data_IF_275535213674
#
_entry.id   IF_275535213674
#
_cell.length_a   1.000
_cell.length_b   1.000
_cell.length_c   1.000
_cell.angle_alpha   90.00
_cell.angle_beta   90.00
_cell.angle_gamma   90.00
#
_symmetry.space_group_name_H-M   'P 1'
#
loop_
_entity.id
_entity.type
_entity.pdbx_description
1 polymer ?
#
# COMPACT_ATOMS: atom_id res chain seq x y z
N UNK A 1 -63.50 13.30 -50.28
CA UNK A 1 -62.63 12.76 -49.50
C UNK A 1 -61.69 13.26 -49.43
N UNK A 2 -61.19 13.41 -48.35
CA UNK A 2 -59.73 14.41 -47.72
C UNK A 2 -59.32 13.23 -47.01
N UNK A 3 -57.82 12.95 -47.97
CA UNK A 3 -56.77 12.02 -47.47
C UNK A 3 -55.79 12.68 -46.58
N UNK A 4 -55.59 12.54 -44.94
CA UNK A 4 -54.79 13.02 -44.07
C UNK A 4 -53.52 12.34 -44.13
N UNK A 5 -52.31 13.05 -44.72
CA UNK A 5 -51.11 12.58 -44.35
C UNK A 5 -51.13 12.72 -42.98
N UNK A 6 -50.47 11.23 -42.24
CA UNK A 6 -50.28 11.13 -41.07
C UNK A 6 -48.35 10.72 -41.28
N UNK A 7 -47.52 11.85 -40.81
CA UNK A 7 -46.21 11.89 -41.16
C UNK A 7 -45.67 11.29 -39.67
N UNK A 8 -45.18 10.15 -39.79
CA UNK A 8 -44.72 9.52 -38.85
C UNK A 8 -43.02 10.07 -38.32
N UNK A 9 -42.96 10.65 -37.23
CA UNK A 9 -41.70 11.33 -37.02
C UNK A 9 -40.56 10.37 -35.95
N UNK A 10 -40.33 9.72 -36.72
CA UNK A 10 -38.75 8.36 -36.33
C UNK A 10 -37.61 9.38 -35.44
N UNK A 11 -37.63 9.49 -34.14
CA UNK A 11 -36.33 10.07 -33.49
C UNK A 11 -35.54 8.71 -33.25
N UNK A 12 -34.66 8.94 -34.14
CA UNK A 12 -33.33 8.27 -33.80
C UNK A 12 -32.31 8.46 -32.85
N UNK A 13 -32.47 8.38 -31.65
CA UNK A 13 -31.86 8.05 -30.58
C UNK A 13 -30.58 7.20 -30.67
N UNK A 14 -29.54 8.31 -31.50
CA UNK A 14 -28.16 7.81 -31.39
C UNK A 14 -27.62 7.59 -29.94
N UNK A 15 -27.59 6.52 -29.20
CA UNK A 15 -26.66 6.30 -28.00
C UNK A 15 -25.24 6.64 -28.38
N UNK A 16 -24.92 7.32 -28.67
CA UNK A 16 -23.41 7.46 -28.38
C UNK A 16 -23.07 6.60 -27.51
N UNK A 17 -22.34 5.28 -27.75
CA UNK A 17 -21.09 4.57 -27.10
C UNK A 17 -20.00 5.46 -26.81
N UNK A 18 -19.76 6.72 -25.87
CA UNK A 18 -18.74 7.14 -25.25
C UNK A 18 -17.78 6.19 -24.91
N UNK A 19 -16.87 6.04 -25.93
CA UNK A 19 -15.75 4.63 -25.75
C UNK A 19 -14.72 5.10 -24.68
N UNK A 20 -15.05 4.81 -23.25
CA UNK A 20 -14.28 4.74 -21.87
C UNK A 20 -12.75 5.60 -22.55
N UNK A 21 -12.63 6.71 -21.90
CA UNK A 21 -11.61 7.39 -22.07
C UNK A 21 -10.93 6.55 -20.92
N UNK A 22 -9.75 6.07 -21.64
CA UNK A 22 -8.65 5.84 -20.73
C UNK A 22 -7.90 6.44 -20.15
N UNK A 23 -7.46 6.74 -18.74
CA UNK A 23 -6.29 7.58 -18.18
C UNK A 23 -5.39 6.84 -18.44
N UNK A 24 -4.24 7.27 -18.44
CA UNK A 24 -2.42 7.38 -18.35
C UNK A 24 -1.36 8.53 -18.60
N UNK A 25 -1.61 8.72 -17.29
CA UNK A 25 -0.77 10.11 -16.88
C UNK A 25 0.27 9.65 -15.82
N UNK A 26 1.68 10.64 -16.20
CA UNK A 26 2.98 10.39 -15.01
C UNK A 26 3.48 11.39 -15.15
N UNK A 27 3.68 12.22 -14.33
CA UNK A 27 3.79 13.69 -14.17
C UNK A 27 4.39 14.21 -12.68
N UNK A 28 5.38 15.11 -12.30
CA UNK A 28 5.34 15.67 -10.73
C UNK A 28 4.56 16.41 -10.97
N UNK A 29 4.11 16.34 -9.41
CA UNK A 29 3.36 17.50 -8.85
C UNK A 29 3.85 18.26 -7.49
N UNK A 30 3.59 19.54 -7.59
CA UNK A 30 4.01 20.18 -6.26
C UNK A 30 3.33 20.02 -5.26
N UNK A 31 4.05 18.85 -3.65
CA UNK A 31 3.51 18.52 -2.30
C UNK A 31 4.99 18.68 -1.43
N UNK A 32 4.44 19.35 -0.07
CA UNK A 32 4.95 19.44 0.72
C UNK A 32 6.59 20.29 0.23
N UNK A 33 6.01 21.64 -0.90
CA UNK A 33 7.49 22.25 -1.26
C UNK A 33 8.05 21.42 -1.80
N UNK A 34 8.26 20.71 -2.61
CA UNK A 34 8.98 19.63 -3.54
C UNK A 34 8.07 19.26 -4.55
N UNK A 35 8.43 19.02 -6.14
CA UNK A 35 7.77 17.99 -6.95
C UNK A 35 7.94 16.97 -6.57
N UNK A 36 6.59 15.67 -6.86
CA UNK A 36 6.94 14.52 -6.56
C UNK A 36 6.19 13.63 -7.57
N UNK A 37 6.81 12.68 -7.97
CA UNK A 37 6.20 11.66 -9.14
C UNK A 37 4.83 11.07 -9.01
N UNK A 38 4.17 10.93 -9.59
CA UNK A 38 2.46 10.46 -9.23
C UNK A 38 2.34 9.51 -10.68
N UNK A 39 1.46 8.50 -10.96
CA UNK A 39 1.56 8.32 -12.10
C UNK A 39 -0.27 7.73 -11.79
N UNK A 40 -1.11 8.08 -12.85
CA UNK A 40 -2.27 8.09 -12.76
C UNK A 40 -3.05 7.37 -13.87
N UNK A 41 -3.57 6.21 -13.44
CA UNK A 41 -4.22 5.09 -14.57
C UNK A 41 -5.03 4.23 -14.31
N UNK A 42 -6.45 4.09 -15.61
CA UNK A 42 -7.16 3.63 -15.02
C UNK A 42 -8.11 3.76 -16.84
N UNK A 43 -8.98 2.36 -16.48
CA UNK A 43 -9.83 2.60 -18.19
C UNK A 43 -11.13 3.17 -18.28
N UNK A 44 -11.43 3.87 -16.86
CA UNK A 44 -12.93 4.56 -17.37
C UNK A 44 -12.90 5.38 -16.23
N UNK A 45 -13.19 6.91 -16.55
CA UNK A 45 -13.07 8.27 -15.95
C UNK A 45 -13.47 7.76 -14.70
N UNK A 46 -15.10 7.12 -14.58
CA UNK A 46 -16.14 6.92 -13.53
C UNK A 46 -15.65 5.91 -12.30
N UNK A 47 -14.85 5.41 -12.43
CA UNK A 47 -14.04 4.10 -11.59
C UNK A 47 -13.73 5.30 -10.31
N UNK A 48 -13.56 4.76 -8.98
CA UNK A 48 -13.30 5.04 -7.70
C UNK A 48 -11.62 5.43 -7.81
N UNK A 49 -11.77 6.25 -6.83
CA UNK A 49 -10.10 6.78 -6.76
C UNK A 49 -9.52 6.05 -5.76
N UNK A 50 -8.03 5.33 -6.26
CA UNK A 50 -7.70 4.32 -5.32
C UNK A 50 -5.75 4.90 -5.13
N UNK A 51 -5.92 5.50 -4.33
CA UNK A 51 -4.02 6.04 -3.95
C UNK A 51 -3.69 5.09 -3.44
N UNK A 52 -2.51 4.36 -3.66
CA UNK A 52 -1.74 2.95 -3.45
C UNK A 52 -0.23 4.22 -2.90
N UNK A 53 -0.16 4.00 -1.68
CA UNK A 53 0.81 4.66 -0.52
C UNK A 53 2.08 3.03 -0.15
N UNK A 54 2.97 2.95 -1.35
CA UNK A 54 4.31 2.25 -1.26
C UNK A 54 4.69 1.89 0.43
N UNK A 55 5.30 0.22 0.78
CA UNK A 55 5.86 0.40 1.85
C UNK A 55 7.56 0.32 1.56
N UNK A 56 8.03 -0.01 2.01
CA UNK A 56 9.39 -0.28 2.46
C UNK A 56 9.88 0.35 4.17
N UNK A 57 11.03 1.38 3.71
CA UNK A 57 10.85 2.78 3.22
C UNK A 57 11.42 2.98 2.23
N UNK A 58 10.58 3.43 1.05
CA UNK A 58 11.18 3.61 -0.36
C UNK A 58 10.90 3.08 -1.09
N UNK A 59 9.91 1.79 -0.96
CA UNK A 59 10.02 0.72 -1.90
C UNK A 59 8.85 1.23 -2.96
N UNK A 60 9.31 2.65 -3.64
CA UNK A 60 8.64 2.64 -5.19
C UNK A 60 8.10 1.86 -5.78
N UNK A 61 6.63 2.34 -6.89
CA UNK A 61 5.95 0.87 -7.01
C UNK A 61 5.60 1.61 -8.63
N UNK A 62 5.79 2.63 -9.03
CA UNK A 62 5.23 3.19 -10.15
C UNK A 62 5.78 2.99 -11.53
N UNK A 63 6.80 2.59 -11.55
CA UNK A 63 7.74 1.79 -12.91
C UNK A 63 6.69 0.62 -13.22
N UNK A 64 6.07 -0.34 -12.07
CA UNK A 64 5.52 -1.31 -12.12
C UNK A 64 4.21 -1.08 -12.47
N UNK A 65 4.36 -0.85 -13.70
CA UNK A 65 2.59 -0.54 -13.90
C UNK A 65 1.71 -1.79 -14.26
N UNK A 66 2.46 -3.05 -14.76
CA UNK A 66 1.98 -4.16 -15.13
C UNK A 66 1.07 -4.57 -13.92
N UNK A 67 1.83 -4.72 -12.91
CA UNK A 67 1.43 -5.54 -11.57
C UNK A 67 0.11 -4.82 -11.16
N UNK A 68 -0.36 -3.65 -11.49
CA UNK A 68 -1.66 -2.86 -11.26
C UNK A 68 -2.63 -3.14 -11.96
N UNK A 69 -2.81 -3.39 -13.47
CA UNK A 69 -3.03 -3.42 -14.70
C UNK A 69 -4.89 -4.43 -14.43
N UNK A 70 -4.97 -5.35 -13.45
CA UNK A 70 -6.20 -5.37 -12.78
C UNK A 70 -6.95 -4.61 -11.62
N UNK A 71 -6.31 -3.94 -11.39
CA UNK A 71 -6.81 -2.73 -10.78
C UNK A 71 -7.25 -1.35 -11.23
N UNK A 72 -6.80 -1.28 -12.29
CA UNK A 72 -6.73 0.08 -13.23
C UNK A 72 -8.12 -0.22 -13.80
N UNK A 73 -9.26 -1.42 -14.39
CA UNK A 73 -9.99 -2.19 -14.45
C UNK A 73 -11.29 -2.05 -13.85
N UNK A 74 -10.93 -1.38 -12.18
CA UNK A 74 -11.93 -1.12 -11.40
C UNK A 74 -11.52 0.03 -10.56
N UNK A 75 -10.57 0.67 -11.10
CA UNK A 75 -10.18 1.78 -9.74
C UNK A 75 -9.49 2.73 -10.70
N UNK A 76 -9.61 4.43 -10.93
CA UNK A 76 -8.46 4.57 -11.05
C UNK A 76 -7.45 4.76 -10.10
N UNK A 77 -6.54 4.13 -10.60
CA UNK A 77 -4.97 3.80 -9.50
C UNK A 77 -4.27 4.99 -9.42
N UNK A 78 -3.82 5.51 -8.40
CA UNK A 78 -2.46 6.61 -8.78
C UNK A 78 -1.76 5.62 -7.58
N UNK A 79 -0.36 5.53 -8.32
CA UNK A 79 1.06 5.52 -7.34
C UNK A 79 1.93 7.50 -6.96
N UNK A 80 2.08 6.90 -6.42
CA UNK A 80 3.16 7.71 -5.75
C UNK A 80 3.83 7.38 -5.34
N UNK A 81 5.43 7.49 -5.83
CA UNK A 81 6.73 8.06 -5.82
C UNK A 81 6.71 8.95 -4.34
N UNK A 82 7.32 8.32 -3.25
CA UNK A 82 7.04 9.23 -1.90
C UNK A 82 8.14 9.59 -2.10
N UNK A 83 8.47 11.33 -1.30
CA UNK A 83 9.69 11.76 -0.93
C UNK A 83 10.63 10.89 -0.38
N UNK A 84 11.78 11.09 -1.23
CA UNK A 84 12.99 10.11 -1.15
C UNK A 84 12.90 8.72 -1.37
N UNK A 85 11.54 8.32 -2.55
CA UNK A 85 11.43 7.14 -3.06
C UNK A 85 11.56 7.67 -4.71
N UNK A 86 11.85 6.11 -5.72
CA UNK A 86 11.66 6.41 -7.13
C UNK A 86 12.15 7.70 -8.10
N UNK A 87 11.54 8.21 -8.62
CA UNK A 87 11.33 9.12 -9.70
C UNK A 87 11.72 10.54 -8.84
N UNK A 88 11.12 10.37 -7.34
CA UNK A 88 11.40 11.29 -6.84
C UNK A 88 12.62 11.51 -6.18
N UNK A 89 12.95 10.29 -5.48
CA UNK A 89 14.95 10.48 -5.24
C UNK A 89 15.74 10.79 -6.53
N UNK A 90 14.85 10.81 -7.67
CA UNK A 90 15.90 10.18 -8.69
C UNK A 90 15.90 11.94 -9.13
N UNK A 91 15.18 13.20 -8.74
CA UNK A 91 15.48 14.52 -8.69
C UNK A 91 16.42 15.28 -7.81
N UNK A 92 15.88 14.67 -6.43
CA UNK A 92 16.64 15.44 -5.30
C UNK A 92 17.89 14.73 -4.76
N UNK A 93 17.97 13.43 -5.01
CA UNK A 93 19.01 12.68 -4.75
C UNK A 93 18.94 12.52 -2.78
N UNK A 94 20.55 12.36 -2.38
CA UNK A 94 20.41 12.64 -0.64
C UNK A 94 20.04 13.87 -0.31
N UNK A 95 20.05 14.85 -1.01
CA UNK A 95 19.34 16.22 -0.97
C UNK A 95 17.92 16.26 -0.24
N UNK A 96 17.12 15.18 -0.47
CA UNK A 96 15.97 15.14 -0.16
C UNK A 96 15.40 16.00 1.01
N UNK A 97 15.00 17.08 1.10
CA UNK A 97 14.85 17.76 1.97
C UNK A 97 13.20 16.47 3.20
N UNK A 98 13.57 17.18 4.90
CA UNK A 98 12.40 16.81 5.60
C UNK A 98 12.22 15.55 5.35
N UNK A 99 12.67 14.81 4.83
CA UNK A 99 12.13 12.60 5.22
C UNK A 99 11.61 12.58 6.50
N UNK A 100 10.85 12.65 6.78
CA UNK A 100 10.31 12.09 8.21
C UNK A 100 8.56 11.39 7.88
N UNK A 101 8.30 10.61 8.55
CA UNK A 101 6.82 9.96 8.90
C UNK A 101 5.70 11.40 8.63
N UNK A 102 5.82 12.27 9.95
CA UNK A 102 5.02 13.46 9.51
C UNK A 102 5.17 14.22 8.23
N UNK A 103 5.88 14.39 7.68
CA UNK A 103 5.56 15.06 6.50
C UNK A 103 5.43 13.92 4.84
N UNK A 104 5.75 12.94 5.10
CA UNK A 104 4.70 12.32 4.45
C UNK A 104 3.63 12.06 4.47
N UNK A 105 3.08 12.13 5.43
CA UNK A 105 1.43 12.35 5.87
C UNK A 105 1.19 13.14 5.64
N UNK A 106 2.02 14.25 5.10
CA UNK A 106 1.35 15.91 5.06
C UNK A 106 0.94 16.01 3.47
N UNK A 107 2.31 15.66 2.82
CA UNK A 107 2.50 15.30 1.48
C UNK A 107 1.31 14.67 0.89
N UNK A 108 1.19 13.27 1.75
CA UNK A 108 -0.08 12.77 0.98
C UNK A 108 -1.34 13.20 1.13
N UNK A 109 -1.64 14.00 2.41
CA UNK A 109 -2.72 14.76 2.38
C UNK A 109 -3.03 15.82 1.45
N UNK A 110 -1.79 16.64 0.89
CA UNK A 110 -1.84 17.12 -0.21
C UNK A 110 -1.97 16.73 -1.10
N UNK A 111 -1.85 15.67 -1.41
CA UNK A 111 -2.09 15.10 -2.66
C UNK A 111 -3.62 14.45 -2.78
N UNK A 112 -4.22 13.77 -1.65
CA UNK A 112 -5.40 13.59 -1.73
C UNK A 112 -6.16 14.77 -2.22
N UNK A 113 -5.91 15.80 -1.68
CA UNK A 113 -6.84 16.75 -1.82
C UNK A 113 -6.66 17.88 -3.65
N UNK A 114 -5.16 17.46 -3.99
CA UNK A 114 -5.35 17.60 -5.15
C UNK A 114 -5.92 16.75 -5.99
N UNK A 115 -5.94 15.07 -6.08
CA UNK A 115 -6.26 14.84 -6.39
C UNK A 115 -8.21 14.63 -6.57
N UNK A 116 -8.86 15.07 -5.53
CA UNK A 116 -9.92 15.28 -5.36
C UNK A 116 -10.70 16.43 -6.36
N UNK A 117 -9.93 17.50 -5.99
CA UNK A 117 -9.66 18.68 -7.31
C UNK A 117 -9.77 18.31 -8.18
N UNK A 118 -8.71 17.74 -8.91
CA UNK A 118 -8.17 17.34 -10.30
C UNK A 118 -9.86 16.96 -10.82
N UNK A 119 -9.98 15.71 -10.23
CA UNK A 119 -10.97 14.52 -10.48
C UNK A 119 -12.44 15.21 -10.24
N UNK A 120 -12.69 15.90 -9.38
CA UNK A 120 -13.73 16.69 -8.68
C UNK A 120 -14.65 15.70 -8.69
N UNK A 121 -14.03 14.75 -7.32
CA UNK A 121 -14.77 13.41 -6.44
C UNK A 121 -14.46 13.50 -5.14
N UNK A 122 -15.34 12.70 -4.75
CA UNK A 122 -15.42 12.55 -3.59
C UNK A 122 -15.21 11.27 -2.38
N UNK A 123 -14.96 10.21 -3.60
CA UNK A 123 -14.66 8.65 -3.27
C UNK A 123 -13.25 8.10 -3.38
N UNK A 124 -12.53 8.72 -3.30
CA UNK A 124 -10.92 8.36 -2.78
C UNK A 124 -10.85 7.53 -1.77
N UNK A 125 -10.32 6.30 -2.04
CA UNK A 125 -9.82 5.16 -1.09
C UNK A 125 -8.70 5.94 -1.39
N UNK A 126 -7.93 5.55 -0.17
CA UNK A 126 -6.38 5.45 0.34
C UNK A 126 -5.95 3.69 0.79
N UNK A 127 -5.01 3.23 0.19
CA UNK A 127 -4.42 1.95 0.80
C UNK A 127 -2.96 1.97 0.52
N UNK A 128 -2.88 1.64 2.23
CA UNK A 128 -1.47 1.81 2.78
C UNK A 128 -0.77 0.09 2.60
N UNK A 129 0.54 0.25 1.96
CA UNK A 129 0.72 -1.24 2.14
C UNK A 129 2.45 -1.22 2.93
N UNK A 130 2.37 -2.20 3.85
CA UNK A 130 3.81 -2.11 4.95
C UNK A 130 4.26 -0.40 5.85
N UNK A 131 4.74 0.08 5.62
CA UNK A 131 5.48 1.33 6.09
C UNK A 131 4.08 2.46 5.26
N UNK A 132 3.68 2.20 4.23
CA UNK A 132 2.48 2.93 4.15
C UNK A 132 1.04 2.81 5.01
N UNK A 133 1.05 2.33 5.71
CA UNK A 133 -0.42 1.89 6.12
C UNK A 133 -0.09 2.54 7.38
N UNK A 134 1.02 3.00 8.32
CA UNK A 134 1.09 4.42 9.12
C UNK A 134 1.50 5.22 8.68
N UNK A 135 1.86 5.90 6.97
CA UNK A 135 1.43 7.28 6.50
C UNK A 135 -0.12 7.34 6.18
N UNK A 136 -0.67 6.31 6.10
CA UNK A 136 -2.09 6.06 5.24
C UNK A 136 -3.52 6.43 6.54
N UNK A 137 -2.66 6.03 7.55
CA UNK A 137 -3.58 5.76 9.20
C UNK A 137 -3.45 7.45 9.29
N UNK A 138 -2.00 8.32 9.30
CA UNK A 138 -1.96 9.22 9.95
C UNK A 138 -2.62 9.84 8.92
N UNK A 139 -3.10 9.58 8.15
CA UNK A 139 -3.49 10.73 6.68
C UNK A 139 -5.25 10.86 7.15
N UNK A 140 -5.51 9.47 7.26
CA UNK A 140 -6.95 9.24 7.99
C UNK A 140 -7.69 9.81 9.30
N UNK A 141 -6.74 10.13 10.01
CA UNK A 141 -6.44 10.53 11.31
C UNK A 141 -6.91 11.86 11.12
N UNK A 142 -6.01 12.31 10.31
CA UNK A 142 -5.80 14.39 10.40
C UNK A 142 -7.21 14.87 10.05
N UNK A 143 -7.49 14.21 8.59
CA UNK A 143 -8.41 14.47 7.55
C UNK A 143 -9.08 13.33 6.97
N UNK A 144 -9.88 12.80 7.69
CA UNK A 144 -10.62 11.69 7.58
C UNK A 144 -11.90 12.37 6.37
N UNK A 145 -12.16 13.37 6.27
CA UNK A 145 -12.75 14.05 5.43
C UNK A 145 -12.52 14.37 4.11
N UNK A 146 -11.15 13.18 3.71
CA UNK A 146 -10.74 13.21 2.49
C UNK A 146 -11.23 11.89 1.41
N UNK A 147 -11.27 11.19 2.71
CA UNK A 147 -11.01 9.83 2.60
C UNK A 147 -12.58 8.94 2.37
N UNK A 148 -12.82 8.10 1.17
CA UNK A 148 -14.31 7.59 1.25
C UNK A 148 -14.00 6.35 2.44
N UNK A 149 -12.93 5.69 2.34
CA UNK A 149 -12.21 4.40 3.23
C UNK A 149 -10.86 4.66 3.23
N UNK A 150 -10.70 3.43 4.20
CA UNK A 150 -8.93 3.34 4.46
C UNK A 150 -8.79 1.81 3.45
N UNK A 151 -7.94 1.21 3.44
CA UNK A 151 -7.81 -0.09 3.52
C UNK A 151 -6.18 0.04 3.56
N UNK A 152 -6.08 -1.68 4.80
CA UNK A 152 -4.50 -1.42 5.22
C UNK A 152 -4.31 -2.91 4.73
N UNK A 153 -3.21 -3.20 4.22
CA UNK A 153 -2.23 -4.36 3.86
C UNK A 153 -0.77 -4.93 4.28
N UNK A 154 -0.23 -6.03 4.95
CA UNK A 154 0.90 -5.53 5.53
C UNK A 154 0.70 -4.16 6.67
N UNK A 155 -0.36 -4.77 7.46
CA UNK A 155 -0.80 -4.03 8.14
C UNK A 155 0.48 -3.54 9.21
N UNK A 156 1.21 -2.62 9.62
CA UNK A 156 1.79 -2.27 10.65
C UNK A 156 0.87 -2.06 12.31
N UNK A 157 1.30 -2.48 13.05
CA UNK A 157 0.27 -2.51 14.35
C UNK A 157 1.14 -2.15 15.71
N UNK A 158 2.31 -3.09 16.12
CA UNK A 158 3.57 -2.71 16.93
C UNK A 158 4.23 -3.30 16.39
N UNK A 159 5.31 -2.52 16.24
CA UNK A 159 7.09 -3.85 15.38
C UNK A 159 7.20 -4.60 16.67
N UNK A 160 7.35 -3.90 18.30
CA UNK A 160 7.55 -4.67 19.44
C UNK A 160 6.92 -6.17 19.70
N UNK A 161 5.04 -6.32 19.27
CA UNK A 161 4.83 -7.06 19.58
C UNK A 161 5.21 -8.12 17.85
N UNK A 162 5.19 -7.51 16.77
CA UNK A 162 6.02 -7.96 15.71
C UNK A 162 6.70 -8.84 15.85
N UNK A 163 7.93 -8.02 15.98
CA UNK A 163 9.44 -8.55 16.58
C UNK A 163 9.36 -9.77 17.58
N UNK A 164 8.63 -9.97 18.79
CA UNK A 164 8.24 -11.40 19.47
C UNK A 164 8.12 -12.09 19.28
N UNK A 165 6.84 -11.87 18.33
CA UNK A 165 5.83 -13.28 17.40
C UNK A 165 6.66 -13.95 17.06
N UNK A 166 7.82 -12.97 15.78
CA UNK A 166 8.69 -13.35 15.03
C UNK A 166 9.56 -14.54 15.47
N UNK A 167 10.23 -13.65 16.35
CA UNK A 167 11.28 -14.37 17.09
C UNK A 167 10.44 -15.96 17.71
N UNK A 168 9.46 -15.61 18.55
CA UNK A 168 8.71 -17.46 19.12
C UNK A 168 8.44 -18.15 18.25
N UNK A 169 8.00 -17.56 16.85
CA UNK A 169 7.60 -18.21 15.49
C UNK A 169 8.89 -18.99 15.20
N UNK A 170 9.91 -18.20 14.79
CA UNK A 170 11.23 -18.88 14.13
C UNK A 170 11.85 -19.90 15.24
N UNK A 171 12.00 -19.71 16.50
CA UNK A 171 12.33 -21.21 17.25
C UNK A 171 11.51 -21.84 17.38
N UNK A 172 10.10 -21.59 17.47
CA UNK A 172 9.20 -22.75 16.77
C UNK A 172 9.37 -23.83 15.67
N UNK A 173 9.68 -23.21 14.55
CA UNK A 173 9.91 -23.65 13.68
C UNK A 173 11.37 -24.06 13.46
N UNK A 174 12.60 -23.78 14.17
CA UNK A 174 13.76 -24.48 14.02
C UNK A 174 13.40 -26.11 15.05
N UNK A 175 13.49 -25.97 16.07
CA UNK A 175 12.60 -26.86 16.98
C UNK A 175 11.97 -28.46 16.56
N UNK A 176 10.73 -27.83 15.44
CA UNK A 176 9.98 -28.43 14.63
C UNK A 176 11.08 -29.61 13.58
N UNK A 177 11.86 -28.28 12.71
CA UNK A 177 12.73 -28.92 11.99
C UNK A 177 13.94 -29.56 12.18
N UNK A 178 14.66 -29.42 13.77
CA UNK A 178 15.79 -29.89 14.59
C UNK A 178 16.74 -28.92 13.87
N UNK A 179 16.32 -27.83 13.92
CA UNK A 179 17.37 -27.13 12.96
C UNK A 179 18.02 -25.90 13.95
N UNK A 180 19.39 -27.14 14.82
CA UNK A 180 20.08 -26.54 15.79
C UNK A 180 21.10 -24.93 15.40
N UNK A 181 21.64 -24.97 14.17
CA UNK A 181 22.22 -23.57 13.88
C UNK A 181 20.97 -22.58 13.86
N UNK A 182 20.31 -22.82 13.44
CA UNK A 182 19.16 -21.63 13.43
C UNK A 182 18.77 -21.04 15.20
N UNK A 183 18.86 -22.16 15.94
CA UNK A 183 18.44 -22.05 16.99
C UNK A 183 19.37 -21.42 18.03
N UNK A 184 20.76 -21.62 17.80
CA UNK A 184 21.64 -21.54 17.97
C UNK A 184 22.01 -19.49 17.48
N UNK A 185 22.00 -19.50 16.76
CA UNK A 185 21.65 -18.45 16.16
C UNK A 185 21.09 -17.21 16.40
N UNK A 186 19.45 -17.66 16.64
CA UNK A 186 18.43 -17.12 17.33
C UNK A 186 18.90 -17.08 18.86
N UNK A 187 19.33 -17.69 19.66
CA UNK A 187 19.20 -17.96 20.74
C UNK A 187 20.93 -16.69 21.51
N UNK A 188 21.42 -16.68 20.42
CA UNK A 188 22.71 -15.39 20.49
C UNK A 188 22.50 -14.26 20.24
N UNK A 189 21.15 -13.79 19.10
CA UNK A 189 20.60 -12.39 18.59
C UNK A 189 19.74 -12.26 19.52
N UNK A 190 18.91 -12.80 20.28
CA UNK A 190 17.92 -12.68 21.40
C UNK A 190 16.93 -11.86 20.41
N UNK A 191 15.93 -10.82 21.10
CA UNK A 191 14.65 -10.31 20.92
C UNK A 191 15.48 -9.24 20.43
N UNK A 192 15.87 -8.94 18.76
CA UNK A 192 16.31 -7.49 18.97
C UNK A 192 15.92 -5.88 19.42
N UNK A 193 17.06 -5.32 20.12
CA UNK A 193 16.65 -4.19 20.05
C UNK A 193 16.39 -3.48 19.10
N UNK A 194 14.89 -2.61 19.04
CA UNK A 194 14.33 -1.59 17.94
C UNK A 194 15.94 -0.36 17.84
N UNK A 195 17.28 -0.12 18.29
CA UNK A 195 17.71 0.92 18.47
C UNK A 195 18.62 0.22 17.56
N UNK A 196 19.13 -0.98 17.42
CA UNK A 196 20.00 -1.38 16.97
C UNK A 196 19.64 -1.98 15.46
N UNK A 197 20.28 -1.07 14.40
CA UNK A 197 19.70 -1.80 13.45
C UNK A 197 20.36 -2.87 12.91
N UNK A 198 21.33 -2.83 12.65
CA UNK A 198 22.63 -4.21 12.51
C UNK A 198 21.94 -5.56 12.89
N UNK A 199 21.14 -5.47 14.15
CA UNK A 199 20.83 -6.62 14.42
C UNK A 199 19.35 -7.30 14.35
N UNK A 200 18.93 -6.01 14.17
CA UNK A 200 17.52 -6.10 13.54
C UNK A 200 17.79 -6.59 12.21
N UNK A 201 18.42 -6.04 11.39
CA UNK A 201 18.36 -6.98 9.83
C UNK A 201 19.30 -7.95 10.02
N UNK A 202 20.09 -8.29 10.94
CA UNK A 202 20.06 -9.87 10.77
C UNK A 202 19.30 -10.34 10.96
N UNK A 203 18.40 -10.13 12.20
CA UNK A 203 18.20 -11.60 12.33
C UNK A 203 15.91 -11.24 12.01
N UNK A 204 15.93 -9.79 10.48
CA UNK A 204 14.98 -10.05 9.78
C UNK A 204 15.52 -10.76 8.59
N UNK A 205 16.76 -11.20 8.33
CA UNK A 205 17.28 -11.76 7.17
C UNK A 205 17.03 -13.68 7.66
N UNK A 206 16.89 -13.99 8.60
CA UNK A 206 17.00 -15.37 8.91
C UNK A 206 15.28 -15.72 8.24
N UNK A 207 14.29 -14.67 9.11
CA UNK A 207 12.64 -15.41 8.04
C UNK A 207 12.48 -15.57 6.94
N UNK A 208 14.12 -15.00 6.32
CA UNK A 208 13.95 -15.45 4.64
C UNK A 208 13.38 -17.12 4.13
N UNK A 209 14.06 -17.85 5.22
CA UNK A 209 13.93 -19.43 5.06
C UNK A 209 12.40 -19.65 5.21
N UNK A 210 11.29 -18.86 5.86
CA UNK A 210 10.31 -19.83 6.25
C UNK A 210 9.25 -18.78 5.52
N UNK A 211 9.53 -17.77 4.48
CA UNK A 211 8.32 -17.12 3.42
C UNK A 211 7.62 -17.79 2.62
N UNK A 212 6.27 -17.73 2.63
CA UNK A 212 5.66 -18.87 1.73
C UNK A 212 6.06 -18.40 0.34
N UNK A 213 5.65 -19.24 -0.23
CA UNK A 213 5.85 -19.72 -1.79
C UNK A 213 5.50 -18.27 -2.52
N UNK A 214 4.53 -18.03 -2.04
CA UNK A 214 3.60 -16.65 -3.28
C UNK A 214 4.63 -15.49 -2.82
N UNK A 215 5.06 -14.89 -1.44
CA UNK A 215 6.15 -14.22 -1.33
C UNK A 215 7.44 -14.32 -2.20
N UNK A 216 7.61 -15.38 -1.49
CA UNK A 216 8.95 -16.30 -2.14
C UNK A 216 9.20 -16.06 -3.62
N UNK A 217 8.56 -16.50 -4.98
CA UNK A 217 8.27 -16.04 -5.99
C UNK A 217 8.17 -14.85 -6.44
N UNK A 218 7.08 -13.42 -5.93
CA UNK A 218 6.91 -12.44 -5.75
C UNK A 218 8.43 -12.14 -5.48
N UNK A 219 9.14 -12.23 -4.80
CA UNK A 219 10.52 -11.45 -4.90
C UNK A 219 11.45 -11.60 -5.87
N UNK A 220 11.20 -13.11 -6.47
CA UNK A 220 12.17 -13.26 -7.45
C UNK A 220 11.11 -12.97 -8.52
N UNK A 221 10.19 -12.78 -8.76
CA UNK A 221 9.56 -12.16 -9.92
C UNK A 221 9.95 -10.23 -9.61
N UNK A 222 10.02 -9.52 -8.44
CA UNK A 222 10.60 -8.40 -8.43
C UNK A 222 11.72 -8.17 -9.05
N UNK A 223 12.75 -8.62 -8.43
CA UNK A 223 14.19 -9.16 -9.09
C UNK A 223 14.16 -8.90 -10.49
N UNK A 224 13.45 -9.87 -11.24
CA UNK A 224 13.67 -9.76 -12.51
C UNK A 224 13.43 -8.34 -13.28
N UNK A 225 11.73 -8.08 -12.65
CA UNK A 225 11.58 -6.84 -13.23
C UNK A 225 12.57 -5.55 -13.08
N UNK A 226 13.16 -5.63 -11.50
CA UNK A 226 14.39 -4.33 -11.02
C UNK A 226 15.31 -4.46 -12.10
N UNK A 227 15.45 -5.48 -12.53
CA UNK A 227 16.61 -5.53 -13.05
C UNK A 227 17.08 -5.27 -14.71
N UNK A 228 15.68 -5.01 -15.08
CA UNK A 228 15.22 -4.95 -16.63
C UNK A 228 15.12 -3.31 -17.04
N UNK A 229 15.14 -2.41 -16.01
CA UNK A 229 14.44 -0.97 -15.61
C UNK A 229 15.43 -0.75 -16.68
N UNK A 230 15.36 0.60 -16.87
CA UNK A 230 16.69 1.18 -17.59
C UNK A 230 17.13 2.15 -16.45
N UNK A 231 18.38 2.25 -16.69
CA UNK A 231 19.71 2.67 -15.92
C UNK A 231 19.06 3.35 -15.03
N UNK A 232 18.64 4.69 -15.37
CA UNK A 232 18.37 5.90 -14.44
C UNK A 232 17.07 5.13 -13.38
N UNK A 233 15.90 4.83 -13.88
CA UNK A 233 14.85 4.41 -13.06
C UNK A 233 15.38 3.26 -12.15
N UNK A 234 15.88 2.22 -12.48
CA UNK A 234 16.80 1.33 -11.70
C UNK A 234 17.76 1.74 -10.60
N UNK A 235 18.42 3.16 -10.83
CA UNK A 235 19.60 4.04 -9.88
C UNK A 235 17.84 4.67 -8.96
N UNK A 236 16.93 5.16 -9.33
CA UNK A 236 16.39 6.00 -8.33
C UNK A 236 15.44 5.15 -7.85
N UNK A 237 15.45 4.03 -7.94
CA UNK A 237 14.93 2.82 -6.85
C UNK A 237 15.77 2.04 -6.22
N UNK A 238 16.80 1.80 -6.62
CA UNK A 238 17.28 1.51 -5.46
C UNK A 238 18.40 2.53 -4.71
N UNK A 239 18.63 3.47 -5.12
CA UNK A 239 19.18 4.98 -4.46
C UNK A 239 18.47 5.18 -3.56
N UNK A 240 16.78 5.60 -3.82
CA UNK A 240 15.52 5.95 -3.27
C UNK A 240 15.30 5.19 -1.95
N UNK A 241 15.33 3.57 -1.94
CA UNK A 241 15.27 2.72 -1.42
C UNK A 241 15.94 2.54 -0.12
N UNK A 242 17.49 2.16 -0.31
CA UNK A 242 18.30 2.67 0.50
C UNK A 242 18.50 3.67 1.21
N UNK A 243 18.30 5.68 0.48
CA UNK A 243 18.13 6.49 1.58
C UNK A 243 17.23 6.90 2.38
N UNK A 244 15.90 6.14 1.95
CA UNK A 244 15.02 6.25 2.55
C UNK A 244 14.97 5.32 3.45
N UNK A 245 15.70 3.78 3.52
CA UNK A 245 15.68 3.00 5.12
C UNK A 245 16.76 3.69 5.73
N UNK A 246 18.00 4.20 5.30
CA UNK A 246 18.79 4.43 6.51
C UNK A 246 18.14 5.74 7.70
N UNK A 247 17.30 6.78 6.57
CA UNK A 247 16.74 7.90 7.09
C UNK A 247 15.48 7.38 7.91
N UNK A 248 14.18 6.39 7.63
CA UNK A 248 13.18 6.33 8.21
C UNK A 248 13.26 5.03 8.83
N UNK A 249 14.15 4.18 9.17
CA UNK A 249 14.06 2.84 9.89
C UNK A 249 13.90 3.15 11.29
N UNK A 250 15.04 4.36 12.38
CA UNK A 250 14.57 4.48 13.48
C UNK A 250 12.78 4.70 13.78
N UNK A 251 12.88 5.73 12.82
CA UNK A 251 11.25 5.91 13.06
C UNK A 251 10.13 4.76 12.93
N UNK A 252 10.86 4.18 12.08
CA UNK A 252 9.73 2.62 11.93
C UNK A 252 9.59 1.51 13.00
N UNK A 253 11.21 1.35 13.73
CA UNK A 253 10.99 0.71 14.82
C UNK A 253 10.45 1.32 16.17
N UNK A 254 10.27 2.27 15.99
CA UNK A 254 9.40 2.98 17.30
C UNK A 254 7.77 3.22 16.96
N UNK A 255 7.55 2.76 15.91
CA UNK A 255 5.64 2.77 15.67
C UNK A 255 4.73 2.24 16.34
N UNK A 256 4.08 2.43 16.71
CA UNK A 256 3.01 1.97 17.87
C UNK A 256 1.30 2.14 17.98
N UNK A 257 1.15 2.49 16.67
CA UNK A 257 -0.21 2.03 16.19
C UNK A 257 -1.26 1.89 16.61
N UNK A 258 -0.69 0.53 17.43
CA UNK A 258 -1.98 -0.33 18.46
C UNK A 258 -1.79 0.29 19.64
N UNK A 259 -1.48 1.40 20.54
CA UNK A 259 -1.83 2.48 21.20
C UNK A 259 -1.82 3.70 21.07
N UNK A 260 -1.53 4.50 19.75
CA UNK A 260 -1.81 5.76 19.60
C UNK A 260 -3.05 6.10 18.19
N UNK A 261 -3.44 4.95 17.43
CA UNK A 261 -4.24 5.20 16.16
C UNK A 261 -5.21 4.29 17.07
N UNK A 262 -6.45 4.77 17.33
CA UNK A 262 -7.59 3.00 17.66
C UNK A 262 -8.71 4.17 17.19
N UNK A 263 -9.29 5.21 17.24
CA UNK A 263 -10.51 6.10 16.77
C UNK A 263 -10.10 6.77 15.57
N UNK A 264 -11.15 5.90 14.29
CA UNK A 264 -11.23 6.25 12.92
C UNK A 264 -12.35 6.74 12.89
N UNK A 265 -12.88 8.10 12.35
CA UNK A 265 -13.94 8.27 11.34
C UNK A 265 -14.11 8.17 9.64
N UNK A 266 -12.95 7.92 9.39
CA UNK A 266 -13.38 6.86 8.04
C UNK A 266 -13.06 5.16 7.77
N UNK A 267 -14.27 4.54 7.09
CA UNK A 267 -14.45 3.41 7.30
C UNK A 267 -12.96 2.42 7.12
N UNK A 268 -12.82 1.43 8.19
CA UNK A 268 -11.38 0.86 8.14
C UNK A 268 -11.62 -1.00 7.47
N UNK A 269 -10.95 -1.08 6.48
CA UNK A 269 -10.35 -2.21 6.33
C UNK A 269 -9.33 -3.02 6.06
N UNK A 270 -9.12 -4.14 6.34
CA UNK A 270 -7.76 -4.28 6.36
C UNK A 270 -7.62 -6.22 5.74
N UNK A 271 -7.16 -5.99 4.67
CA UNK A 271 -6.96 -7.41 4.35
C UNK A 271 -5.05 -7.73 4.16
N UNK A 272 -5.03 -8.72 4.98
CA UNK A 272 -4.09 -9.30 5.80
C UNK A 272 -3.78 -11.06 5.20
N UNK A 273 -2.44 -11.64 4.67
CA UNK A 273 -2.15 -12.47 4.33
C UNK A 273 -1.91 -13.47 5.50
N UNK A 274 -2.32 -14.72 5.74
CA UNK A 274 -2.05 -15.33 6.77
C UNK A 274 -0.91 -15.91 6.87
N UNK A 275 0.27 -15.95 6.52
CA UNK A 275 1.39 -16.20 6.65
C UNK A 275 2.72 -15.02 6.06
N UNK A 276 1.86 -13.86 6.55
CA UNK A 276 2.69 -12.41 6.42
C UNK A 276 4.12 -12.69 7.82
N UNK A 277 4.97 -12.42 7.53
CA UNK A 277 6.50 -12.92 8.29
C UNK A 277 6.97 -11.58 8.24
N UNK A 278 6.12 -10.06 7.59
CA UNK A 278 6.86 -8.97 8.41
C UNK A 278 6.15 -8.04 9.38
N UNK A 279 4.90 -8.21 8.61
CA UNK A 279 3.80 -7.74 10.03
C UNK A 279 3.02 -8.67 10.20
N UNK A 280 3.38 -9.57 11.20
CA UNK A 280 2.61 -11.02 11.86
C UNK A 280 1.02 -11.06 11.14
N UNK A 281 0.39 -11.71 10.96
CA UNK A 281 -1.17 -11.14 11.06
C UNK A 281 -1.87 -11.39 12.72
N UNK A 282 -1.24 -12.09 13.61
CA UNK A 282 -1.60 -12.06 15.04
C UNK A 282 -1.16 -10.50 16.02
N UNK A 283 -0.33 -9.93 15.77
CA UNK A 283 -0.70 -8.92 16.11
C UNK A 283 -1.32 -7.55 15.42
N UNK A 284 -1.31 -7.96 14.11
CA UNK A 284 -2.76 -6.90 13.76
C UNK A 284 -3.84 -7.51 13.77
N UNK A 285 -4.66 -8.46 14.25
CA UNK A 285 -5.46 -8.98 14.89
C UNK A 285 -5.92 -8.39 16.06
N UNK A 286 -5.05 -8.21 17.06
CA UNK A 286 -4.99 -7.50 18.02
C UNK A 286 -4.75 -6.14 18.38
N UNK A 287 -4.44 -5.85 17.13
CA UNK A 287 -4.83 -3.85 17.17
C UNK A 287 -6.14 -3.93 16.52
N UNK A 288 -6.37 -4.48 15.55
CA UNK A 288 -7.28 -4.75 14.66
C UNK A 288 -9.05 -4.52 15.72
N UNK A 289 -8.52 -5.54 16.86
CA UNK A 289 -9.36 -6.02 17.85
C UNK A 289 -9.96 -4.61 18.71
N UNK A 290 -8.57 -3.87 18.88
CA UNK A 290 -8.99 -2.68 19.62
C UNK A 290 -9.78 -1.21 18.48
N UNK A 291 -9.74 -1.57 17.45
CA UNK A 291 -9.95 -0.03 16.46
C UNK A 291 -11.41 0.18 16.63
N UNK A 292 -11.97 1.24 16.89
CA UNK A 292 -12.91 2.09 16.44
C UNK A 292 -13.21 2.87 15.28
N UNK A 293 -14.10 2.26 14.44
CA UNK A 293 -14.49 3.20 13.58
C UNK A 293 -15.84 3.26 13.22
N UNK A 294 -16.84 4.17 12.20
CA UNK A 294 -17.91 3.54 11.90
C UNK A 294 -18.63 2.48 10.84
N UNK A 295 -17.59 1.68 10.06
CA UNK A 295 -17.36 0.63 9.60
C UNK A 295 -16.25 -0.04 9.57
N UNK A 296 -16.03 -1.24 10.20
CA UNK A 296 -14.44 -1.76 9.99
C UNK A 296 -14.84 -3.57 9.87
N UNK A 297 -13.79 -3.88 8.76
CA UNK A 297 -13.50 -5.37 8.91
C UNK A 297 -12.05 -5.89 8.68
N UNK A 298 -11.91 -7.20 8.85
CA UNK A 298 -10.87 -7.98 8.79
C UNK A 298 -11.34 -8.59 7.61
N UNK A 299 -10.26 -9.25 6.83
CA UNK A 299 -10.19 -10.18 5.83
C UNK A 299 -9.19 -10.59 6.23
N UNK A 300 -8.91 -12.26 6.06
CA UNK A 300 -7.22 -12.98 6.43
C UNK A 300 -7.38 -13.80 5.19
N UNK A 301 -6.56 -13.56 4.06
CA UNK A 301 -6.38 -14.46 2.87
C UNK A 301 -5.17 -15.54 2.77
N UNK A 302 -5.74 -16.89 3.39
CA UNK A 302 -5.38 -17.82 3.64
C UNK A 302 -4.39 -18.13 2.67
N UNK A 303 -2.82 -18.66 2.96
CA UNK A 303 -1.90 -19.18 1.93
C UNK A 303 -1.18 -17.88 1.27
N UNK A 304 -1.27 -16.84 1.84
CA UNK A 304 -0.65 -15.52 0.97
C UNK A 304 0.09 -14.91 2.43
N UNK A 305 1.37 -13.95 2.15
CA UNK A 305 2.32 -13.53 2.75
C UNK A 305 2.23 -11.98 3.09
N UNK A 306 2.61 -10.91 2.64
CA UNK A 306 3.19 -9.42 2.76
C UNK A 306 2.45 -8.84 1.59
N UNK A 307 2.77 -9.24 0.43
CA UNK A 307 2.45 -9.46 -0.73
C UNK A 307 1.17 -9.51 -1.52
N UNK A 308 0.21 -10.16 -0.49
CA UNK A 308 -1.11 -10.41 -0.92
C UNK A 308 -1.98 -9.52 -1.91
N UNK A 309 -1.94 -8.60 -1.71
CA UNK A 309 -2.38 -7.46 -2.73
C UNK A 309 -1.62 -7.63 -4.42
N UNK A 310 -0.50 -8.21 -4.42
CA UNK A 310 -0.10 -8.33 -5.79
C UNK A 310 -0.38 -9.76 -6.08
N UNK A 311 -0.18 -11.17 -5.25
CA UNK A 311 0.29 -12.00 -4.92
C UNK A 311 -1.21 -12.66 -5.43
N UNK A 312 -2.76 -12.10 -4.74
CA UNK A 312 -3.98 -12.86 -4.74
C UNK A 312 -4.87 -11.20 -5.16
N UNK A 313 -4.04 -10.82 -6.24
CA UNK A 313 -5.17 -9.94 -6.75
C UNK A 313 -6.44 -9.68 -6.72
N UNK A 314 -6.83 -10.97 -7.12
CA UNK A 314 -8.55 -11.32 -7.82
C UNK A 314 -8.85 -10.58 -6.20
N UNK A 315 -8.85 -12.13 -5.71
CA UNK A 315 -9.72 -11.81 -4.33
C UNK A 315 -9.61 -10.50 -3.87
N UNK A 316 -8.26 -10.05 -3.88
CA UNK A 316 -7.85 -8.33 -2.87
C UNK A 316 -8.83 -6.84 -3.87
N UNK A 317 -8.84 -7.41 -4.56
CA UNK A 317 -10.00 -6.57 -5.28
C UNK A 317 -11.66 -6.51 -4.84
N UNK A 318 -12.14 -8.19 -5.23
CA UNK A 318 -12.98 -8.14 -4.44
C UNK A 318 -13.32 -7.94 -3.43
N UNK A 319 -12.62 -7.81 -2.68
CA UNK A 319 -12.99 -7.31 -0.73
C UNK A 319 -12.88 -6.04 -0.59
N UNK A 320 -12.22 -5.40 -1.81
CA UNK A 320 -12.40 -3.49 -1.85
C UNK A 320 -13.80 -3.61 -2.42
N UNK A 321 -13.96 -4.17 -3.44
CA UNK A 321 -15.30 -4.11 -3.95
C UNK A 321 -16.52 -4.01 -3.31
N UNK A 322 -16.54 -4.91 -2.06
CA UNK A 322 -17.33 -5.81 -1.60
C UNK A 322 -17.77 -4.70 -0.64
N UNK A 323 -16.81 -4.05 0.18
CA UNK A 323 -16.77 -3.15 1.32
C UNK A 323 -17.12 -1.67 0.92
N UNK A 324 -16.64 -1.87 -0.40
CA UNK A 324 -17.05 -0.21 -1.08
C UNK A 324 -18.83 -0.53 -1.28
N UNK A 325 -19.26 -1.59 -1.67
CA UNK A 325 -21.01 -1.54 -1.85
C UNK A 325 -21.55 -1.54 -0.60
N UNK A 326 -21.09 -2.19 0.65
CA UNK A 326 -21.50 -2.02 1.76
C UNK A 326 -21.84 -0.70 2.39
N UNK A 327 -20.67 -0.10 2.47
CA UNK A 327 -20.72 1.62 2.70
C UNK A 327 -21.50 2.23 1.32
N UNK A 328 -22.49 2.01 0.42
CA UNK A 328 -23.27 2.36 -0.47
C UNK A 328 -24.55 2.21 -0.37
N UNK A 329 -24.98 0.92 0.93
CA UNK A 329 -25.71 0.78 0.94
C UNK A 329 -27.06 0.90 2.50
N UNK A 330 -25.91 1.26 2.77
CA UNK A 330 -26.39 2.27 4.29
C UNK A 330 -26.56 4.03 4.25
#
# INVERSE_FOLDING_TARGET
MKLSLITAFFILLFFQSQAATKIHEAKFVTLGGIEQWITIRGEKESSPLLLILHGGPGDAQSCFTDVYADYEKKFIVVQWDQRGSGETFGKYHEQTPNLTIEQLVSDGIELAEYLKKSFNRNDLIVLGHSLGTAIATGMVIKRPDLFKAYVGTGQIASWAESVQWLFEFMKSKAVESDDSLLLDELNKIGIPDPKNADQFFHFTRTRRKYLDAADASWFDTLRKKVTRLPKPEFNNLEGGSLFSSNVLLPYQLEERLSTSALNFKTPYLVIQGSDDLFTPTEPVRNYFAKIVAPRKKLVIIQNAGHFAFVTNKRRFIEEIEEFMKELNSN
#
